data_IF_277544289914
#
_entry.id   IF_277544289914
#
_cell.length_a   1.000
_cell.length_b   1.000
_cell.length_c   1.000
_cell.angle_alpha   90.00
_cell.angle_beta   90.00
_cell.angle_gamma   90.00
#
_symmetry.space_group_name_H-M   'P 1'
#
loop_
_entity.id
_entity.type
_entity.pdbx_description
1 polymer ?
#
# COMPACT_ATOMS: atom_id res chain seq x y z
N UNK A 1 -39.82 -9.22 5.74
CA UNK A 1 -38.30 -8.62 6.11
C UNK A 1 -38.12 -7.53 4.97
N UNK A 2 -37.35 -6.65 5.13
CA UNK A 2 -36.90 -5.35 4.02
C UNK A 2 -35.70 -5.86 3.79
N UNK A 3 -35.19 -6.39 2.94
CA UNK A 3 -33.65 -6.48 2.25
C UNK A 3 -33.08 -5.88 3.27
N UNK A 4 -32.95 -4.44 3.54
CA UNK A 4 -31.84 -3.64 4.14
C UNK A 4 -31.72 -4.25 5.78
N UNK A 5 -32.75 -4.84 6.34
CA UNK A 5 -32.31 -5.27 7.38
C UNK A 5 -31.00 -6.89 7.34
N UNK A 6 -31.44 -7.22 6.21
CA UNK A 6 -30.19 -8.55 6.43
C UNK A 6 -29.02 -8.04 5.59
N UNK A 7 -28.97 -7.17 4.95
CA UNK A 7 -27.53 -6.44 4.29
C UNK A 7 -26.89 -5.84 5.49
N UNK A 8 -28.01 -5.15 6.46
CA UNK A 8 -26.98 -4.28 7.60
C UNK A 8 -26.12 -5.59 8.41
N UNK A 9 -27.03 -6.90 9.18
CA UNK A 9 -26.85 -8.14 9.73
C UNK A 9 -25.68 -8.48 8.77
N UNK A 10 -25.81 -8.76 7.62
CA UNK A 10 -24.46 -9.34 6.81
C UNK A 10 -23.29 -8.36 7.19
N UNK A 11 -23.49 -6.99 7.17
CA UNK A 11 -22.52 -5.90 7.19
C UNK A 11 -21.63 -6.29 8.46
N UNK A 12 -22.71 -6.20 9.46
CA UNK A 12 -22.27 -6.59 10.76
C UNK A 12 -21.65 -7.42 11.13
N UNK A 13 -21.84 -9.01 10.59
CA UNK A 13 -21.67 -10.21 10.47
C UNK A 13 -19.68 -10.05 9.96
N UNK A 14 -19.92 -9.81 9.00
CA UNK A 14 -18.79 -9.51 7.95
C UNK A 14 -17.59 -8.43 8.50
N UNK A 15 -17.62 -7.17 9.81
CA UNK A 15 -16.43 -6.42 10.19
C UNK A 15 -16.62 -7.45 11.44
N UNK A 16 -17.09 -8.76 11.96
CA UNK A 16 -16.53 -9.13 12.85
C UNK A 16 -15.96 -10.85 12.44
N UNK A 17 -16.37 -11.38 11.42
CA UNK A 17 -15.51 -12.19 10.68
C UNK A 17 -14.69 -12.09 9.82
N UNK A 18 -14.53 -10.51 9.50
CA UNK A 18 -13.18 -10.43 8.08
C UNK A 18 -12.75 -9.03 8.98
N UNK A 19 -12.28 -8.72 10.23
CA UNK A 19 -12.19 -7.52 10.56
C UNK A 19 -10.47 -6.51 9.70
N UNK A 20 -10.28 -5.67 9.60
CA UNK A 20 -9.37 -5.18 9.08
C UNK A 20 -8.58 -5.26 9.97
N UNK A 21 -7.01 -5.01 9.51
CA UNK A 21 -5.56 -4.92 10.12
C UNK A 21 -5.69 -3.58 11.38
N UNK A 22 -5.18 -3.27 12.22
CA UNK A 22 -5.03 -2.56 12.69
C UNK A 22 -4.36 -1.67 11.82
N UNK A 23 -5.07 -0.15 11.85
CA UNK A 23 -4.93 0.99 11.20
C UNK A 23 -4.03 1.82 11.83
N UNK A 24 -2.92 2.76 10.86
CA UNK A 24 -2.12 3.40 11.40
C UNK A 24 -2.39 4.48 12.77
N UNK A 25 -3.45 4.79 12.56
CA UNK A 25 -4.00 5.57 13.49
C UNK A 25 -4.01 5.61 15.02
N UNK A 26 -4.62 3.58 14.74
CA UNK A 26 -4.70 2.73 16.16
C UNK A 26 -4.14 3.04 17.13
N UNK A 27 -2.29 3.39 17.06
CA UNK A 27 -1.31 3.43 17.78
C UNK A 27 -1.40 4.41 18.30
N UNK A 28 -1.86 5.83 18.05
CA UNK A 28 -1.65 7.14 18.64
C UNK A 28 -2.71 7.64 19.40
N UNK A 29 -2.29 8.72 20.56
CA UNK A 29 -3.44 9.17 21.03
C UNK A 29 -4.79 9.49 20.85
N UNK A 30 -5.62 9.67 21.54
CA UNK A 30 -6.53 9.39 21.52
C UNK A 30 -7.31 11.36 20.77
N UNK A 31 -6.31 12.32 20.50
CA UNK A 31 -7.00 13.14 20.36
C UNK A 31 -6.42 13.95 18.76
N UNK A 32 -5.53 12.68 18.35
CA UNK A 32 -5.59 12.34 16.86
C UNK A 32 -5.77 11.42 16.60
N UNK A 33 -6.39 10.55 17.08
CA UNK A 33 -7.73 9.66 16.54
C UNK A 33 -8.71 10.48 16.24
N UNK A 34 -9.84 11.37 16.99
CA UNK A 34 -10.85 12.43 17.11
C UNK A 34 -10.04 13.43 15.19
N UNK A 35 -9.74 14.04 15.90
CA UNK A 35 -8.90 15.12 14.91
C UNK A 35 -9.07 14.43 13.34
N UNK A 36 -8.26 13.33 13.01
CA UNK A 36 -8.09 12.55 11.93
C UNK A 36 -9.70 12.03 11.72
N UNK A 37 -11.02 11.61 12.05
CA UNK A 37 -11.74 11.08 12.04
C UNK A 37 -12.65 12.48 11.93
N UNK A 38 -12.21 12.92 12.32
CA UNK A 38 -13.59 14.73 12.36
C UNK A 38 -12.94 14.84 10.86
N UNK A 39 -11.91 15.14 10.26
CA UNK A 39 -11.46 15.95 9.38
C UNK A 39 -12.13 15.00 8.25
N UNK A 40 -11.73 13.38 8.20
CA UNK A 40 -11.99 12.45 7.54
C UNK A 40 -13.58 12.51 6.99
N UNK A 41 -14.32 12.81 8.11
CA UNK A 41 -15.82 12.99 8.18
C UNK A 41 -16.06 14.33 7.50
N UNK A 42 -15.53 15.34 8.03
CA UNK A 42 -15.81 16.59 6.81
C UNK A 42 -15.39 16.43 5.66
N UNK A 43 -14.32 15.90 5.17
CA UNK A 43 -14.00 15.53 3.45
C UNK A 43 -15.00 14.90 2.76
N UNK A 44 -15.38 13.58 3.71
CA UNK A 44 -16.88 13.00 2.90
C UNK A 44 -17.79 13.49 2.85
N UNK A 45 -18.51 14.68 3.92
CA UNK A 45 -19.84 15.41 4.02
C UNK A 45 -19.78 16.26 2.77
N UNK A 46 -18.85 16.61 1.94
CA UNK A 46 -18.51 17.81 0.91
C UNK A 46 -19.99 17.75 0.28
N UNK A 47 -19.88 16.51 -0.18
CA UNK A 47 -20.75 16.27 -1.28
C UNK A 47 -22.72 16.24 -0.57
N UNK A 48 -22.71 16.06 0.60
CA UNK A 48 -24.12 15.89 1.50
C UNK A 48 -23.73 14.72 2.25
N UNK A 49 -25.05 13.75 2.60
CA UNK A 49 -24.95 12.51 3.12
C UNK A 49 -23.63 11.43 2.47
N UNK A 50 -23.29 10.78 3.46
CA UNK A 50 -22.83 9.57 2.89
C UNK A 50 -23.67 8.71 2.03
N UNK A 51 -22.89 8.25 1.17
CA UNK A 51 -23.91 6.44 0.36
C UNK A 51 -23.20 5.39 1.33
N UNK A 52 -24.56 4.63 0.73
CA UNK A 52 -24.41 3.07 1.96
C UNK A 52 -23.07 2.74 1.73
N UNK A 53 -22.91 3.04 0.17
CA UNK A 53 -21.19 2.05 0.45
C UNK A 53 -20.05 2.52 1.17
N UNK A 54 -20.00 3.93 1.15
CA UNK A 54 -18.39 4.99 2.26
C UNK A 54 -19.11 4.69 3.63
N UNK A 55 -20.50 4.41 4.28
CA UNK A 55 -21.21 4.79 5.84
C UNK A 55 -20.07 2.92 5.85
N UNK A 56 -20.57 2.01 5.50
CA UNK A 56 -20.11 0.75 5.53
C UNK A 56 -18.77 0.83 5.66
N UNK A 57 -17.78 1.19 4.66
CA UNK A 57 -16.19 1.36 4.60
C UNK A 57 -16.09 2.20 5.92
N UNK A 58 -16.53 3.54 5.81
CA UNK A 58 -16.10 4.16 7.04
C UNK A 58 -16.14 3.46 8.75
N UNK A 59 -17.40 2.64 8.34
CA UNK A 59 -17.66 1.76 9.66
C UNK A 59 -16.51 0.66 10.09
N UNK A 60 -16.12 -0.30 9.23
CA UNK A 60 -14.40 -0.58 9.05
C UNK A 60 -13.84 0.01 9.71
N UNK A 61 -13.51 1.26 8.71
CA UNK A 61 -11.92 1.86 9.00
C UNK A 61 -12.54 2.18 10.64
N UNK A 62 -13.53 2.80 11.52
CA UNK A 62 -13.49 3.19 12.92
C UNK A 62 -13.35 1.76 13.31
N UNK A 63 -13.70 0.70 13.29
CA UNK A 63 -13.49 -0.54 14.16
C UNK A 63 -12.12 -0.86 13.90
N UNK A 64 -10.84 -0.40 12.87
CA UNK A 64 -9.93 -1.00 12.70
C UNK A 64 -8.88 0.04 13.36
N UNK A 65 -9.30 1.97 13.65
CA UNK A 65 -8.85 2.78 15.09
C UNK A 65 -9.07 2.59 16.17
N UNK A 66 -10.56 2.00 16.52
CA UNK A 66 -10.83 2.13 17.87
C UNK A 66 -10.86 2.98 18.63
N UNK A 67 -11.35 4.09 18.19
CA UNK A 67 -11.68 5.24 18.83
C UNK A 67 -12.68 5.51 19.69
N UNK A 68 -12.93 6.39 20.97
CA UNK A 68 -13.54 6.57 22.10
C UNK A 68 -14.82 6.94 21.51
N UNK A 69 -15.31 7.57 20.78
CA UNK A 69 -16.62 7.16 19.88
C UNK A 69 -17.20 6.81 18.52
N UNK A 70 -18.50 6.64 18.18
CA UNK A 70 -19.07 6.01 17.22
C UNK A 70 -18.83 6.68 16.07
N UNK A 71 -19.23 6.46 14.75
CA UNK A 71 -19.23 7.19 13.55
C UNK A 71 -19.97 8.54 13.73
N UNK A 72 -21.35 8.85 14.25
CA UNK A 72 -22.28 9.39 14.31
C UNK A 72 -21.36 10.59 15.00
N UNK A 73 -20.75 10.95 16.04
CA UNK A 73 -20.02 11.58 16.97
C UNK A 73 -19.21 12.76 15.64
N UNK A 74 -18.65 12.15 15.24
CA UNK A 74 -17.34 12.62 13.87
C UNK A 74 -18.17 13.72 13.16
N UNK A 75 -19.28 12.93 12.62
CA UNK A 75 -20.32 13.27 11.82
C UNK A 75 -20.57 14.68 12.13
N UNK A 76 -21.12 14.57 13.60
CA UNK A 76 -21.91 15.90 13.76
C UNK A 76 -20.44 17.01 14.29
N UNK A 77 -19.25 16.76 14.75
CA UNK A 77 -18.50 17.29 15.22
C UNK A 77 -17.99 17.84 13.81
N UNK A 78 -17.54 17.26 12.77
CA UNK A 78 -17.60 17.54 11.65
C UNK A 78 -18.24 18.48 10.94
N UNK A 79 -20.00 18.16 11.12
CA UNK A 79 -20.66 19.88 10.36
C UNK A 79 -20.44 21.18 11.43
N UNK A 80 -19.79 21.24 12.49
CA UNK A 80 -19.46 22.01 13.31
C UNK A 80 -17.86 23.09 12.94
N UNK A 81 -17.45 22.13 12.55
CA UNK A 81 -16.04 22.72 12.24
C UNK A 81 -16.23 23.71 11.49
N UNK A 82 -15.76 25.37 11.88
CA UNK A 82 -15.36 26.25 11.97
C UNK A 82 -13.79 25.75 11.23
N UNK A 83 -13.29 27.53 10.62
CA UNK A 83 -11.83 27.23 9.51
C UNK A 83 -11.32 27.24 10.85
N UNK A 84 -11.28 28.16 12.12
CA UNK A 84 -10.18 28.05 12.99
C UNK A 84 -9.76 26.45 13.28
N UNK A 85 -11.26 25.42 14.03
CA UNK A 85 -10.58 24.41 14.22
C UNK A 85 -10.31 23.33 13.29
N UNK A 86 -10.32 23.72 11.73
CA UNK A 86 -10.48 22.74 10.82
C UNK A 86 -8.87 22.84 10.76
N UNK A 87 -8.06 24.53 10.50
CA UNK A 87 -6.94 24.57 10.84
C UNK A 87 -6.33 24.44 11.63
N UNK A 88 -7.01 24.21 13.03
CA UNK A 88 -6.29 23.43 14.23
C UNK A 88 -5.68 21.67 13.70
N UNK A 89 -6.88 21.05 13.02
CA UNK A 89 -6.72 19.90 12.47
C UNK A 89 -5.99 19.49 12.14
N UNK A 90 -5.88 20.16 10.82
CA UNK A 90 -4.93 20.09 9.75
C UNK A 90 -3.22 20.06 9.75
N UNK A 91 -3.27 21.33 11.10
CA UNK A 91 -1.99 21.30 11.39
C UNK A 91 -1.28 20.32 12.05
N UNK A 92 -2.33 19.64 13.37
CA UNK A 92 -2.15 18.54 13.94
C UNK A 92 -1.49 17.49 13.27
N UNK A 93 -2.53 16.94 12.17
CA UNK A 93 -2.40 15.75 11.39
C UNK A 93 -1.09 16.29 10.79
N UNK A 94 -0.45 17.14 10.11
CA UNK A 94 0.17 17.76 9.19
C UNK A 94 1.65 17.80 9.70
N UNK A 95 1.45 17.48 11.55
CA UNK A 95 3.17 17.12 12.45
C UNK A 95 3.36 15.55 11.94
N UNK A 96 2.32 14.58 12.08
CA UNK A 96 3.06 13.74 11.39
C UNK A 96 2.55 12.86 9.85
N UNK A 97 3.56 12.98 9.20
CA UNK A 97 3.33 13.12 7.46
C UNK A 97 2.34 11.71 7.21
N UNK A 98 2.93 10.50 8.13
CA UNK A 98 1.80 9.23 7.96
C UNK A 98 0.53 9.11 8.57
N UNK A 99 0.07 10.08 8.81
CA UNK A 99 -1.47 10.53 9.57
C UNK A 99 -1.98 11.08 7.97
N UNK A 100 -1.17 12.19 7.91
CA UNK A 100 -1.82 12.92 6.48
C UNK A 100 -2.02 11.76 5.11
N UNK A 101 -0.72 11.40 5.12
CA UNK A 101 -0.94 10.08 4.10
C UNK A 101 -2.04 9.06 4.02
N UNK A 102 -2.55 8.41 5.24
CA UNK A 102 -3.32 7.89 6.01
C UNK A 102 -4.71 8.60 5.37
N UNK A 103 -4.88 9.75 6.29
CA UNK A 103 -5.98 10.24 5.64
C UNK A 103 -6.23 10.52 4.44
N UNK A 104 -5.35 10.87 3.37
CA UNK A 104 -5.79 11.30 2.21
C UNK A 104 -5.87 9.92 1.23
N UNK A 105 -5.35 8.51 1.70
CA UNK A 105 -5.44 7.29 1.15
C UNK A 105 -6.98 6.43 1.36
N UNK A 106 -7.19 6.86 2.78
CA UNK A 106 -8.85 6.85 3.45
C UNK A 106 -9.82 7.01 2.35
N UNK A 107 -9.71 9.07 2.32
CA UNK A 107 -10.57 9.42 1.80
C UNK A 107 -10.72 9.45 0.25
N UNK A 108 -9.11 8.87 -0.46
CA UNK A 108 -9.06 8.45 -2.03
C UNK A 108 -9.98 7.04 -1.97
N UNK A 109 -9.55 5.99 -1.48
CA UNK A 109 -10.82 4.90 -1.35
C UNK A 109 -12.26 5.24 -1.08
N UNK A 110 -12.87 5.79 0.14
CA UNK A 110 -14.18 5.84 0.23
C UNK A 110 -14.62 6.84 -0.63
N UNK A 111 -14.09 8.02 -1.47
CA UNK A 111 -15.13 8.64 -2.30
C UNK A 111 -14.94 7.84 -3.66
N UNK A 112 -13.64 7.12 -4.13
CA UNK A 112 -13.91 5.72 -5.20
C UNK A 112 -14.73 5.35 -5.39
N UNK A 113 -15.54 5.02 -4.20
CA UNK A 113 -16.23 3.51 -4.36
C UNK A 113 -17.39 3.99 -5.20
N UNK A 114 -17.80 5.42 -5.07
CA UNK A 114 -18.96 5.69 -5.54
C UNK A 114 -18.55 6.72 -6.85
N UNK A 115 -17.50 6.39 -7.55
CA UNK A 115 -16.79 6.87 -8.71
C UNK A 115 -15.76 7.60 -8.83
N UNK A 116 -15.00 8.29 -9.74
CA UNK A 116 -14.20 9.08 -10.31
C UNK A 116 -14.55 10.16 -9.24
N UNK A 117 -13.21 10.48 -8.87
CA UNK A 117 -13.28 11.85 -7.80
C UNK A 117 -13.44 13.36 -8.84
N UNK A 118 -13.99 13.91 -8.30
CA UNK A 118 -14.45 15.19 -9.02
C UNK A 118 -13.44 16.32 -8.81
N UNK A 119 -13.47 17.13 -9.82
CA UNK A 119 -12.45 18.47 -10.10
C UNK A 119 -11.93 19.20 -8.68
N UNK A 120 -13.00 19.36 -8.16
CA UNK A 120 -13.13 19.94 -6.74
C UNK A 120 -12.57 19.22 -5.47
N UNK A 121 -12.95 17.84 -5.62
CA UNK A 121 -12.19 16.87 -4.65
C UNK A 121 -10.86 16.64 -5.35
N UNK A 122 -10.19 16.97 -6.01
CA UNK A 122 -8.97 16.92 -6.59
C UNK A 122 -7.91 17.49 -6.46
N UNK A 123 -8.97 18.64 -6.55
CA UNK A 123 -8.06 20.14 -5.70
C UNK A 123 -7.77 20.20 -4.53
N UNK A 124 -8.46 19.73 -3.60
CA UNK A 124 -8.91 19.94 -2.21
C UNK A 124 -7.44 18.83 -1.43
N UNK A 125 -7.68 18.11 -1.99
CA UNK A 125 -6.87 16.77 -1.77
C UNK A 125 -5.54 17.51 -1.88
N UNK A 126 -5.13 18.27 -3.27
CA UNK A 126 -3.54 18.84 -3.36
C UNK A 126 -3.54 20.31 -2.52
N UNK A 127 -4.45 20.72 -2.05
CA UNK A 127 -4.59 21.39 -1.11
C UNK A 127 -3.80 21.07 -0.06
N UNK A 128 -4.57 20.31 0.50
CA UNK A 128 -3.86 19.27 1.86
C UNK A 128 -2.92 18.66 1.60
N UNK A 129 -2.45 18.33 0.72
CA UNK A 129 -1.21 17.41 0.52
C UNK A 129 -0.34 18.67 0.75
N UNK A 130 -0.09 19.91 0.40
CA UNK A 130 0.59 21.09 -0.28
C UNK A 130 1.10 20.89 1.25
N UNK A 131 -0.43 20.97 2.55
CA UNK A 131 -0.40 21.89 3.38
C UNK A 131 0.31 20.92 4.63
N UNK A 132 0.19 19.65 4.44
CA UNK A 132 0.75 18.58 5.19
C UNK A 132 2.32 18.19 4.55
N UNK A 133 2.61 18.86 3.64
CA UNK A 133 4.17 18.56 2.93
C UNK A 133 4.36 17.31 2.64
N UNK A 134 3.66 17.10 1.67
CA UNK A 134 3.76 15.39 1.25
C UNK A 134 4.24 15.64 -0.19
N UNK A 135 4.86 14.69 -0.45
CA UNK A 135 5.73 15.08 -2.05
C UNK A 135 5.04 14.38 -3.28
N UNK A 136 5.28 14.41 -4.64
CA UNK A 136 4.54 14.25 -5.53
C UNK A 136 4.35 12.51 -5.32
N UNK A 137 5.60 12.05 -5.66
CA UNK A 137 5.86 10.46 -4.88
C UNK A 137 4.74 9.89 -3.93
N UNK A 138 4.35 10.71 -2.93
CA UNK A 138 3.97 10.24 -2.06
C UNK A 138 1.95 10.17 -2.51
N UNK A 139 1.63 11.46 -3.47
CA UNK A 139 0.93 11.65 -3.61
C UNK A 139 -0.12 10.68 -4.80
N UNK A 140 0.92 10.74 -5.63
CA UNK A 140 1.06 9.17 -6.87
C UNK A 140 1.11 7.31 -6.23
N UNK A 141 1.72 7.23 -5.16
CA UNK A 141 2.00 6.05 -4.45
C UNK A 141 0.05 6.08 -3.70
N UNK A 142 -0.92 7.32 -3.48
CA UNK A 142 -2.21 7.18 -2.94
C UNK A 142 -3.11 6.90 -3.82
N UNK A 143 -2.83 7.92 -5.11
CA UNK A 143 -3.56 7.72 -6.33
C UNK A 143 -3.68 6.17 -7.17
N UNK A 144 -2.23 5.66 -6.98
CA UNK A 144 -1.84 4.11 -7.79
C UNK A 144 -3.09 3.04 -6.80
N UNK A 145 -2.51 2.46 -5.51
CA UNK A 145 -2.79 2.22 -4.31
C UNK A 145 -4.80 2.43 -4.73
N UNK A 146 -5.35 3.39 -3.95
CA UNK A 146 -6.51 4.08 -4.45
C UNK A 146 -7.07 3.07 -5.56
N UNK A 147 -6.58 3.01 -6.78
CA UNK A 147 -7.51 2.86 -8.16
C UNK A 147 -6.99 1.20 -7.55
N UNK A 148 -5.63 0.79 -7.27
CA UNK A 148 -6.03 -1.32 -7.62
C UNK A 148 -6.48 -1.08 -6.23
N UNK A 149 -6.74 -1.10 -5.57
CA UNK A 149 -7.69 -1.45 -4.19
C UNK A 149 -9.26 -2.10 -4.60
N UNK A 150 -9.43 -1.23 -5.70
CA UNK A 150 -10.64 -1.07 -6.39
C UNK A 150 -10.70 -1.49 -7.58
N UNK A 151 -9.76 -2.36 -7.89
CA UNK A 151 -9.65 -3.14 -9.10
C UNK A 151 -9.66 -2.60 -10.65
N UNK A 152 -9.59 -1.42 -10.16
CA UNK A 152 -9.37 -0.40 -11.33
C UNK A 152 -7.94 -0.65 -11.75
N UNK A 153 -8.03 -0.79 -13.26
CA UNK A 153 -6.89 -0.50 -13.61
C UNK A 153 -6.16 0.68 -14.06
N UNK A 154 -4.88 0.36 -13.27
CA UNK A 154 -3.60 1.41 -13.35
C UNK A 154 -2.72 0.85 -14.70
N UNK A 155 -2.35 2.05 -15.60
CA UNK A 155 -0.96 1.68 -16.30
C UNK A 155 0.25 2.17 -15.37
N UNK A 156 1.65 1.71 -15.92
CA UNK A 156 2.66 1.44 -15.20
C UNK A 156 3.16 2.91 -15.70
N UNK A 157 3.15 3.67 -16.99
CA UNK A 157 3.11 4.85 -17.73
C UNK A 157 3.14 6.29 -16.47
N UNK A 158 1.40 6.21 -16.21
CA UNK A 158 1.12 7.58 -15.29
C UNK A 158 1.13 6.95 -14.09
N UNK A 159 2.11 5.77 -13.94
CA UNK A 159 2.92 5.92 -12.31
C UNK A 159 4.07 5.97 -11.97
N UNK A 160 5.10 6.04 -13.21
CA UNK A 160 6.35 6.04 -13.00
C UNK A 160 7.02 6.82 -12.31
N UNK A 161 7.13 7.98 -11.83
CA UNK A 161 7.04 8.62 -10.82
C UNK A 161 7.00 8.18 -9.13
N UNK A 162 5.91 7.06 -9.00
CA UNK A 162 6.12 6.16 -8.13
C UNK A 162 6.74 4.74 -7.91
N UNK A 163 7.88 4.46 -9.30
CA UNK A 163 8.51 3.82 -9.09
C UNK A 163 9.72 3.47 -8.42
N UNK A 164 10.28 2.60 -7.80
CA UNK A 164 11.35 1.93 -7.22
C UNK A 164 12.41 1.14 -7.61
N UNK A 165 13.34 1.38 -8.46
CA UNK A 165 14.10 0.51 -8.78
C UNK A 165 14.86 -0.18 -8.22
N UNK A 166 14.67 -1.24 -8.33
CA UNK A 166 16.01 -3.00 -7.55
C UNK A 166 17.31 -3.43 -8.49
N UNK A 167 18.29 -2.75 -7.95
CA UNK A 167 19.32 -3.45 -8.57
C UNK A 167 19.64 -4.62 -8.40
N UNK A 168 19.96 -5.67 -8.93
CA UNK A 168 20.69 -7.02 -8.72
C UNK A 168 22.35 -6.52 -8.86
N UNK A 169 23.07 -6.92 -7.94
CA UNK A 169 24.47 -7.13 -8.16
C UNK A 169 25.05 -8.49 -8.04
N UNK A 170 26.17 -8.77 -8.85
CA UNK A 170 27.16 -9.67 -8.40
C UNK A 170 26.13 -11.03 -8.69
N UNK A 171 26.70 -12.02 -9.62
CA UNK A 171 26.72 -13.44 -9.86
C UNK A 171 27.38 -14.46 -9.36
N UNK A 172 27.29 -14.85 -8.26
CA UNK A 172 28.18 -15.88 -7.50
C UNK A 172 27.69 -17.55 -7.78
N UNK A 173 28.47 -18.79 -7.73
CA UNK A 173 28.21 -19.97 -7.70
C UNK A 173 28.57 -20.22 -5.75
N UNK A 174 27.44 -19.97 -5.06
CA UNK A 174 27.25 -20.43 -3.91
C UNK A 174 26.77 -21.80 -3.38
N UNK A 175 27.60 -22.17 -2.17
CA UNK A 175 27.22 -23.26 -1.48
C UNK A 175 26.00 -22.94 -0.11
N UNK A 176 24.92 -23.98 -0.01
CA UNK A 176 23.70 -23.42 1.00
C UNK A 176 24.60 -23.11 2.35
N UNK A 177 25.82 -23.60 2.36
CA UNK A 177 26.30 -23.61 3.78
C UNK A 177 26.93 -22.23 3.92
N UNK A 178 26.87 -21.33 3.02
CA UNK A 178 27.87 -20.03 3.13
C UNK A 178 27.27 -18.73 3.93
N UNK A 179 28.42 -18.56 4.83
CA UNK A 179 27.73 -17.34 5.13
C UNK A 179 27.50 -15.99 5.13
N UNK A 180 27.99 -16.15 3.38
CA UNK A 180 27.38 -15.10 3.25
C UNK A 180 25.76 -14.97 2.64
N UNK A 181 24.96 -15.85 2.74
CA UNK A 181 23.79 -16.04 3.01
C UNK A 181 23.36 -15.84 3.95
N UNK A 182 23.73 -16.00 5.11
CA UNK A 182 23.48 -15.45 6.78
C UNK A 182 22.60 -14.43 6.42
N UNK A 183 21.20 -13.94 6.83
CA UNK A 183 20.70 -12.86 7.34
C UNK A 183 19.81 -12.58 6.00
N UNK A 184 20.11 -13.40 5.48
CA UNK A 184 19.22 -12.87 3.33
C UNK A 184 18.47 -13.99 3.20
N UNK A 185 17.02 -13.03 2.39
CA UNK A 185 15.79 -13.69 2.19
C UNK A 185 16.08 -14.43 0.95
N UNK A 186 16.31 -15.82 0.79
CA UNK A 186 16.75 -16.52 -0.70
C UNK A 186 15.46 -16.86 -1.27
N UNK A 187 15.43 -16.66 -2.44
CA UNK A 187 14.14 -16.54 -3.02
C UNK A 187 14.56 -17.24 -4.48
N UNK A 188 13.64 -18.12 -4.88
CA UNK A 188 13.66 -18.91 -6.64
C UNK A 188 13.37 -18.43 -7.42
N UNK A 189 14.69 -18.21 -8.27
CA UNK A 189 14.36 -17.17 -9.45
C UNK A 189 14.27 -15.88 -9.00
N UNK A 190 13.94 -14.92 -10.12
CA UNK A 190 13.47 -13.37 -10.34
C UNK A 190 12.08 -13.42 -9.71
N UNK A 191 11.97 -12.64 -8.65
CA UNK A 191 10.68 -11.77 -8.30
C UNK A 191 9.30 -11.59 -9.67
N UNK A 192 8.27 -12.36 -9.74
CA UNK A 192 7.70 -11.85 -10.96
C UNK A 192 6.69 -10.96 -10.71
N UNK A 193 5.99 -10.29 -11.47
CA UNK A 193 4.88 -8.94 -11.98
C UNK A 193 3.91 -9.51 -10.91
N UNK A 194 3.49 -8.38 -9.86
CA UNK A 194 2.24 -8.50 -8.82
C UNK A 194 2.79 -9.12 -7.95
N UNK A 195 4.16 -10.10 -7.73
CA UNK A 195 4.41 -10.34 -6.60
C UNK A 195 4.72 -9.39 -5.73
N UNK A 196 4.67 -9.66 -4.20
CA UNK A 196 4.88 -8.51 -3.33
C UNK A 196 6.19 -9.05 -2.66
N UNK A 197 6.90 -7.88 -2.28
CA UNK A 197 8.09 -8.01 -1.97
C UNK A 197 8.50 -7.23 -0.65
N UNK A 198 8.78 -8.31 0.72
CA UNK A 198 9.60 -7.68 1.83
C UNK A 198 10.30 -6.88 1.54
N UNK A 199 11.08 -5.47 2.47
CA UNK A 199 11.91 -5.15 2.87
C UNK A 199 13.08 -6.10 3.39
N UNK A 200 14.22 -5.85 2.55
CA UNK A 200 15.27 -6.86 2.95
C UNK A 200 16.26 -7.09 2.03
N UNK A 201 17.32 -7.72 2.17
CA UNK A 201 18.19 -8.16 1.29
C UNK A 201 18.00 -9.50 0.88
N UNK A 202 18.19 -9.63 -0.89
CA UNK A 202 17.58 -10.71 -1.20
C UNK A 202 18.68 -11.42 -1.83
N UNK A 203 18.40 -12.48 -1.90
CA UNK A 203 19.73 -13.39 -2.91
C UNK A 203 18.61 -14.71 -3.96
N UNK A 204 18.40 -14.28 -5.01
CA UNK A 204 17.74 -14.85 -6.26
C UNK A 204 18.86 -15.78 -6.68
N UNK A 205 18.27 -17.11 -6.58
CA UNK A 205 18.72 -18.33 -6.91
C UNK A 205 18.15 -19.11 -8.30
N UNK A 206 18.96 -19.36 -9.03
CA UNK A 206 18.78 -20.38 -10.08
C UNK A 206 19.44 -21.84 -9.58
N UNK A 207 18.67 -22.45 -10.41
CA UNK A 207 19.26 -23.75 -9.99
C UNK A 207 19.98 -24.18 -11.45
N UNK A 208 21.10 -24.64 -11.58
CA UNK A 208 21.95 -24.79 -12.65
C UNK A 208 21.29 -26.50 -13.69
N UNK A 209 20.77 -26.16 -14.50
CA UNK A 209 20.29 -27.07 -15.23
C UNK A 209 21.66 -27.69 -16.02
N UNK A 210 22.79 -27.29 -16.07
CA UNK A 210 23.66 -28.09 -16.45
C UNK A 210 23.85 -29.43 -15.93
N UNK A 211 23.30 -30.27 -16.25
CA UNK A 211 23.66 -31.31 -15.98
C UNK A 211 25.09 -32.45 -16.64
N UNK A 212 25.54 -32.41 -15.01
CA UNK A 212 26.68 -33.42 -14.99
C UNK A 212 25.95 -34.20 -13.07
N UNK A 213 26.63 -34.83 -13.03
CA UNK A 213 26.09 -36.00 -11.94
C UNK A 213 27.28 -35.08 -10.25
N UNK A 214 28.26 -34.70 -10.74
CA UNK A 214 29.51 -34.16 -9.51
C UNK A 214 28.68 -32.64 -9.33
N UNK A 215 27.94 -32.06 -10.43
CA UNK A 215 27.67 -30.89 -9.73
C UNK A 215 26.47 -31.10 -8.88
N UNK A 216 25.57 -32.11 -9.04
CA UNK A 216 24.89 -32.30 -8.42
C UNK A 216 24.95 -33.17 -6.44
N UNK A 217 25.78 -33.02 -6.96
CA UNK A 217 26.53 -33.89 -5.39
C UNK A 217 27.09 -32.81 -5.02
N UNK A 218 27.27 -31.49 -4.96
CA UNK A 218 28.03 -30.57 -4.34
C UNK A 218 27.41 -29.35 -4.49
N UNK A 219 25.68 -29.23 -5.04
CA UNK A 219 24.69 -28.46 -4.25
C UNK A 219 24.74 -26.75 -4.92
N UNK A 220 26.04 -26.40 -5.73
CA UNK A 220 25.93 -24.80 -6.06
C UNK A 220 24.87 -24.41 -6.58
N UNK A 221 24.57 -23.27 -6.14
CA UNK A 221 23.42 -22.20 -6.80
C UNK A 221 24.05 -20.74 -7.61
N UNK A 222 23.34 -20.92 -8.62
CA UNK A 222 23.99 -19.67 -8.97
C UNK A 222 23.23 -18.13 -8.00
N UNK A 223 23.93 -17.29 -7.70
CA UNK A 223 22.98 -16.21 -6.98
C UNK A 223 23.35 -14.90 -7.41
N UNK A 224 22.07 -14.19 -7.41
CA UNK A 224 22.32 -12.50 -7.61
C UNK A 224 21.85 -11.93 -6.00
N UNK A 225 21.92 -11.27 -5.73
CA UNK A 225 22.17 -10.01 -4.58
C UNK A 225 21.40 -8.96 -5.14
N UNK A 226 20.25 -8.53 -4.46
CA UNK A 226 19.52 -7.14 -4.07
C UNK A 226 19.15 -6.66 -2.80
N UNK A 227 19.23 -5.28 -2.82
CA UNK A 227 18.50 -4.60 -1.83
C UNK A 227 17.34 -4.26 -1.88
N UNK A 228 16.07 -4.77 -1.17
CA UNK A 228 14.67 -3.54 -1.68
C UNK A 228 14.33 -3.46 -0.32
N UNK A 229 14.84 -1.67 -0.46
CA UNK A 229 14.54 -0.46 0.37
C UNK A 229 13.31 -0.94 1.55
N UNK A 230 12.30 -1.00 0.72
CA UNK A 230 10.58 -0.98 1.24
C UNK A 230 9.98 -2.11 0.59
N UNK A 231 8.82 -2.75 1.39
CA UNK A 231 7.60 -3.10 0.99
C UNK A 231 6.92 -2.84 -0.56
N UNK A 232 6.74 -3.44 -1.54
CA UNK A 232 6.47 -2.79 -2.73
C UNK A 232 5.75 -4.09 -3.37
N UNK A 233 4.97 -3.59 -4.47
CA UNK A 233 4.68 -4.82 -5.48
C UNK A 233 5.16 -4.73 -6.66
N UNK A 234 5.70 -5.56 -6.87
CA UNK A 234 6.78 -5.90 -8.76
C UNK A 234 5.25 -5.09 -9.93
N UNK A 235 5.84 -4.17 -10.43
CA UNK A 235 5.32 -3.65 -10.92
C UNK A 235 5.63 -4.14 -13.10
N UNK A 236 7.16 -4.16 -12.58
CA UNK A 236 7.76 -4.45 -13.56
C UNK A 236 8.96 -5.15 -14.46
N UNK A 237 9.54 -5.98 -14.82
CA UNK A 237 10.74 -6.50 -15.08
C UNK A 237 11.06 -5.78 -16.17
N UNK A 238 12.41 -5.24 -15.80
CA UNK A 238 12.73 -4.25 -17.15
C UNK A 238 13.51 -5.30 -17.27
N UNK A 239 14.69 -6.09 -17.27
CA UNK A 239 15.50 -7.17 -17.63
C UNK A 239 15.34 -8.36 -17.47
N UNK A 240 15.05 -9.37 -18.19
CA UNK A 240 14.60 -10.88 -18.10
C UNK A 240 16.39 -11.45 -18.23
N UNK A 241 16.50 -12.65 -16.86
CA UNK A 241 17.79 -12.95 -16.60
C UNK A 241 17.79 -14.14 -17.46
N UNK A 242 16.69 -14.71 -18.27
CA UNK A 242 17.02 -15.26 -19.67
C UNK A 242 17.68 -15.12 -21.01
N UNK A 243 17.42 -13.61 -21.07
CA UNK A 243 17.86 -12.82 -22.09
C UNK A 243 19.94 -12.83 -22.25
N UNK A 244 20.40 -12.90 -23.39
CA UNK A 244 22.01 -12.46 -23.38
C UNK A 244 22.15 -11.27 -23.27
N UNK A 245 23.13 -10.98 -22.72
CA UNK A 245 23.61 -9.36 -22.45
C UNK A 245 24.04 -8.66 -23.70
N UNK A 246 23.17 -8.11 -24.12
CA UNK A 246 23.55 -7.07 -25.53
C UNK A 246 23.81 -5.74 -25.42
N UNK A 247 23.33 -4.96 -26.53
CA UNK A 247 23.97 -3.48 -25.80
C UNK A 247 22.44 -3.33 -25.50
N UNK A 248 21.25 -3.55 -25.99
CA UNK A 248 20.04 -3.42 -24.71
C UNK A 248 19.69 -3.67 -23.65
N UNK A 249 20.26 -5.00 -23.33
CA UNK A 249 20.24 -5.32 -22.13
C UNK A 249 21.38 -5.13 -21.17
N UNK A 250 21.75 -3.77 -21.79
CA UNK A 250 23.10 -3.06 -20.66
C UNK A 250 24.51 -3.44 -20.64
N UNK A 251 25.54 -2.54 -20.85
CA UNK A 251 26.74 -3.34 -20.47
C UNK A 251 27.34 -4.28 -19.62
N UNK A 252 26.46 -4.11 -18.23
CA UNK A 252 26.85 -5.28 -17.26
C UNK A 252 26.14 -6.05 -17.15
N UNK A 253 24.50 -6.35 -18.25
CA UNK A 253 23.91 -7.43 -17.81
C UNK A 253 23.55 -7.56 -16.09
N UNK A 254 23.20 -6.83 -15.82
CA UNK A 254 22.33 -7.15 -14.50
C UNK A 254 20.84 -6.80 -14.31
N UNK A 255 20.12 -8.00 -14.09
CA UNK A 255 18.42 -7.80 -13.92
C UNK A 255 18.35 -6.60 -13.03
N UNK A 256 17.38 -5.80 -13.73
CA UNK A 256 16.82 -4.80 -12.69
C UNK A 256 15.13 -5.00 -12.60
N UNK A 257 14.31 -4.95 -11.41
CA UNK A 257 12.86 -4.88 -11.62
C UNK A 257 12.62 -3.64 -10.74
N UNK A 258 11.07 -3.31 -11.23
CA UNK A 258 10.25 -1.75 -10.19
C UNK A 258 9.89 -2.21 -9.35
N UNK A 259 9.41 -1.54 -8.63
CA UNK A 259 8.81 -2.16 -7.39
C UNK A 259 7.68 -0.74 -7.14
N UNK A 260 6.31 -1.04 -7.03
CA UNK A 260 5.98 0.39 -6.17
C UNK A 260 5.85 0.08 -4.73
N UNK A 261 6.41 1.01 -4.16
CA UNK A 261 6.22 0.71 -2.26
C UNK A 261 4.25 0.81 -1.79
N UNK A 262 4.76 -0.19 -0.94
CA UNK A 262 3.19 0.06 -0.26
C UNK A 262 3.31 1.38 0.62
N UNK A 263 2.21 2.04 0.32
CA UNK A 263 2.24 3.17 1.49
C UNK A 263 1.90 2.83 3.14
N UNK A 264 2.68 3.50 3.67
CA UNK A 264 2.17 2.80 5.52
C UNK A 264 1.23 2.86 6.02
N UNK A 265 0.35 3.84 5.94
CA UNK A 265 -1.11 3.72 5.76
C UNK A 265 -1.92 2.46 5.32
N UNK A 266 -1.53 2.23 4.09
CA UNK A 266 -2.41 0.74 3.68
C UNK A 266 -2.33 -0.38 4.10
N UNK A 267 -2.04 -0.57 5.76
CA UNK A 267 -1.99 -2.00 6.28
C UNK A 267 -3.74 -2.19 6.47
N UNK A 268 -4.65 -1.74 6.99
CA UNK A 268 -5.71 -1.57 7.55
C UNK A 268 -6.38 -2.20 6.26
N UNK A 269 -5.86 -1.39 4.99
CA UNK A 269 -6.46 -2.15 3.65
C UNK A 269 -6.06 -3.89 2.96
N UNK A 270 -4.65 -4.12 3.57
CA UNK A 270 -3.95 -4.89 2.77
C UNK A 270 -4.73 -6.06 2.74
N UNK A 271 -5.87 -6.59 4.11
CA UNK A 271 -6.00 -7.76 4.24
C UNK A 271 -7.16 -8.14 2.77
N UNK A 272 -7.95 -6.93 2.52
CA UNK A 272 -8.54 -6.70 1.47
C UNK A 272 -8.32 -7.25 0.17
N UNK A 273 -6.75 -6.96 -0.04
CA UNK A 273 -6.17 -6.66 -1.08
C UNK A 273 -5.81 -8.31 -1.49
N UNK A 274 -5.15 -9.24 -0.27
CA UNK A 274 -4.32 -10.32 -1.03
C UNK A 274 -5.55 -11.15 -0.69
N UNK A 275 -6.77 -10.92 -0.02
CA UNK A 275 -7.87 -12.10 0.03
C UNK A 275 -7.06 -12.84 1.02
N UNK A 276 -5.85 -12.89 2.08
CA UNK A 276 -5.54 -13.54 3.04
C UNK A 276 -6.24 -12.48 4.21
N UNK A 277 -7.18 -13.66 4.45
CA UNK A 277 -7.43 -13.73 5.57
C UNK A 277 -6.80 -14.40 6.91
N UNK A 278 -6.51 -13.85 8.40
CA UNK A 278 -5.77 -14.64 9.45
C UNK A 278 -6.79 -15.22 9.56
N UNK A 279 -6.73 -16.16 9.09
CA UNK A 279 -7.89 -17.65 10.20
C UNK A 279 -7.03 -17.95 11.34
#
# INVERSE_FOLDING_TARGET
>A
MTTGNFDALMSGARLQLEPLDAHFIAGNDAALKDDYLILLAALLLENGALTEAQQRLITMLIASIQPAFPLAHYLQQSAKLDSEGLARIVRNLGQTKHAAQALMFDFAVLQRITGPLAPLQVERLGWLAKICGLADKQIMLINFWSLRLLGIKTSVEAFSGALTVVKTARVEQLFPSDTQLKDKIIHNGMPQVNQIMKKGSYVFKTKNSSGTAYNAFLGYMLCRFALVSSKGIVIRIVMDANQDADSAYGKKGEPLFEIIPLPPAYNAWHSFLTGDHHV
#
